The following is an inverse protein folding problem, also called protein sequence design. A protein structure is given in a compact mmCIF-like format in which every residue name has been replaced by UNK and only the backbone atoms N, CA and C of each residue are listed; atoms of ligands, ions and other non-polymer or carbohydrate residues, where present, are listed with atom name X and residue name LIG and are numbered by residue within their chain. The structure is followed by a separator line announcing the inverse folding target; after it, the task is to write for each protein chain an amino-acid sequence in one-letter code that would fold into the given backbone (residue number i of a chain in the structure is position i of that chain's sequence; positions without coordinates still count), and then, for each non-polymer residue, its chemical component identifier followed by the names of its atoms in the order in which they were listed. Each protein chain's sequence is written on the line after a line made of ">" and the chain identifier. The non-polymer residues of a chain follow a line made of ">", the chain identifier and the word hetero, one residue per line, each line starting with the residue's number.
data_IF_215275035238
#
_entry.id   IF_215275035238
#
_cell.length_a   1.000
_cell.length_b   1.000
_cell.length_c   1.000
_cell.angle_alpha   90.00
_cell.angle_beta   90.00
_cell.angle_gamma   90.00
#
_symmetry.space_group_name_H-M   'P 1'
#
loop_
_entity.id
_entity.type
_entity.pdbx_description
1 polymer ?
#
# COMPACT_ATOMS: atom_id res chain seq x y z
N UNK A 1 16.26 -17.56 13.61
CA UNK A 1 15.30 -17.76 11.85
C UNK A 1 14.07 -18.39 12.22
N UNK A 2 13.49 -19.38 13.24
CA UNK A 2 12.75 -20.23 14.36
C UNK A 2 12.47 -19.10 15.50
N UNK A 3 13.50 -18.40 15.97
CA UNK A 3 13.57 -18.11 17.61
C UNK A 3 13.15 -16.76 17.29
N UNK A 4 13.13 -16.27 15.85
CA UNK A 4 13.06 -14.98 16.05
C UNK A 4 11.55 -14.77 15.41
N UNK A 5 10.88 -15.49 14.50
CA UNK A 5 9.46 -15.79 14.25
C UNK A 5 8.74 -15.84 15.32
N UNK A 6 8.79 -16.40 16.40
CA UNK A 6 8.53 -17.15 17.52
C UNK A 6 8.35 -15.51 18.96
N UNK A 7 9.94 -14.43 19.01
CA UNK A 7 9.83 -13.58 19.33
C UNK A 7 9.06 -12.84 19.08
N UNK A 8 9.53 -12.58 17.47
CA UNK A 8 8.03 -11.43 16.91
C UNK A 8 6.33 -11.39 17.29
N UNK A 9 6.12 -12.59 16.81
CA UNK A 9 4.85 -13.40 17.40
C UNK A 9 4.41 -13.00 18.59
N UNK A 10 5.54 -13.44 20.06
CA UNK A 10 4.90 -12.79 21.12
C UNK A 10 5.01 -11.61 21.45
N UNK A 11 5.81 -10.73 21.09
CA UNK A 11 5.44 -9.56 21.16
C UNK A 11 4.44 -8.64 20.14
N UNK A 12 4.10 -9.11 19.80
CA UNK A 12 2.34 -8.59 18.86
C UNK A 12 1.43 -8.39 19.78
N UNK A 13 0.98 -7.32 20.43
CA UNK A 13 0.27 -7.14 21.64
C UNK A 13 -1.12 -7.54 21.68
N UNK A 14 -1.77 -7.80 20.32
CA UNK A 14 -2.94 -8.13 20.23
C UNK A 14 -3.55 -10.04 19.42
N UNK A 15 -4.76 -9.89 19.10
CA UNK A 15 -4.67 -11.51 18.47
C UNK A 15 -4.48 -11.38 17.10
N UNK A 16 -5.47 -10.15 16.63
CA UNK A 16 -5.42 -9.19 15.41
C UNK A 16 -4.33 -9.24 14.65
N UNK A 17 -2.82 -8.59 15.54
CA UNK A 17 -2.00 -8.52 14.84
C UNK A 17 -1.02 -9.88 14.84
N UNK A 18 -1.39 -10.82 15.52
CA UNK A 18 -0.83 -12.55 15.60
C UNK A 18 -1.49 -13.15 14.48
N UNK A 19 -2.58 -12.99 14.08
CA UNK A 19 -3.17 -13.51 13.13
C UNK A 19 -3.16 -12.96 11.51
N UNK A 20 -2.71 -11.63 11.35
CA UNK A 20 -2.04 -11.05 10.56
C UNK A 20 -0.84 -11.46 10.07
N UNK A 21 -0.23 -11.35 11.36
CA UNK A 21 1.42 -12.03 10.90
C UNK A 21 1.51 -13.63 10.74
N UNK A 22 0.93 -14.59 11.29
CA UNK A 22 0.79 -15.86 10.76
C UNK A 22 0.45 -15.84 9.43
N UNK A 23 -0.97 -14.99 8.83
CA UNK A 23 -1.42 -15.45 7.21
C UNK A 23 -0.30 -15.18 6.58
N UNK A 24 0.39 -13.67 6.66
CA UNK A 24 1.02 -12.69 6.23
C UNK A 24 2.68 -13.86 5.60
N UNK A 25 3.40 -14.27 6.85
CA UNK A 25 4.19 -15.07 6.74
C UNK A 25 4.11 -16.43 5.92
N UNK A 26 2.50 -16.68 5.93
CA UNK A 26 2.33 -18.29 5.40
C UNK A 26 2.28 -17.65 4.00
N UNK A 27 1.70 -16.52 3.73
CA UNK A 27 1.31 -15.89 2.31
C UNK A 27 2.97 -15.59 1.40
N UNK A 28 3.86 -15.31 2.19
CA UNK A 28 5.28 -15.64 2.14
C UNK A 28 5.82 -16.03 1.78
N UNK A 29 5.85 -17.31 2.28
CA UNK A 29 6.31 -18.82 2.00
C UNK A 29 5.75 -19.37 0.66
N UNK A 30 4.45 -18.91 0.55
CA UNK A 30 3.79 -19.98 -0.18
C UNK A 30 3.56 -19.54 -1.47
N UNK A 31 3.06 -18.11 -1.54
CA UNK A 31 2.71 -17.18 -2.43
C UNK A 31 0.78 -17.34 -2.55
N UNK A 32 0.58 -18.51 -1.57
CA UNK A 32 -1.23 -18.69 -1.37
C UNK A 32 -1.66 -17.49 -1.15
N UNK A 33 -2.93 -16.70 -2.43
CA UNK A 33 -3.60 -15.82 -1.82
C UNK A 33 -4.72 -15.95 -0.80
N UNK A 34 -4.61 -17.31 -0.51
CA UNK A 34 -5.85 -17.61 0.06
C UNK A 34 -5.64 -16.56 1.59
N UNK A 35 -4.18 -16.86 2.42
CA UNK A 35 -3.92 -16.27 3.64
C UNK A 35 -3.92 -14.71 3.48
N UNK A 36 -3.91 -13.98 2.03
CA UNK A 36 -4.48 -12.66 2.27
C UNK A 36 -5.90 -12.39 2.40
N UNK A 37 -6.70 -13.24 1.45
CA UNK A 37 -8.38 -13.47 1.62
C UNK A 37 -8.41 -13.70 2.94
N UNK A 38 -7.94 -14.68 4.06
CA UNK A 38 -8.46 -14.85 5.14
C UNK A 38 -8.11 -13.25 6.22
N UNK A 39 -7.17 -12.63 6.22
CA UNK A 39 -6.91 -11.21 6.83
C UNK A 39 -8.06 -10.30 5.99
N UNK A 40 -7.70 -10.15 4.66
CA UNK A 40 -8.90 -8.95 3.99
C UNK A 40 -10.47 -8.95 4.50
N UNK A 41 -11.04 -10.69 4.53
CA UNK A 41 -12.48 -11.48 4.63
C UNK A 41 -12.60 -11.06 6.51
N UNK A 42 -11.77 -11.06 7.43
CA UNK A 42 -12.50 -10.92 8.82
C UNK A 42 -11.88 -9.92 9.20
N UNK A 43 -10.58 -8.46 8.61
CA UNK A 43 -9.68 -7.05 9.41
C UNK A 43 -10.34 -6.33 8.83
N UNK A 44 -10.07 -6.44 7.09
CA UNK A 44 -10.29 -4.92 6.17
C UNK A 44 -11.83 -4.19 6.16
N UNK A 45 -11.52 -3.40 6.64
CA UNK A 45 -13.16 -1.93 6.88
C UNK A 45 -13.13 -2.02 4.94
N UNK A 46 -14.09 -2.23 4.43
CA UNK A 46 -14.37 -1.59 2.80
C UNK A 46 -15.93 -0.13 2.78
N UNK A 47 -15.22 0.29 1.78
CA UNK A 47 -16.12 1.29 1.33
C UNK A 47 -17.62 0.69 1.23
N UNK A 48 -18.55 1.17 1.55
CA UNK A 48 -20.08 0.97 0.53
C UNK A 48 -20.31 -0.56 0.33
N UNK A 49 -19.29 -1.60 0.48
CA UNK A 49 -19.88 -2.93 0.05
C UNK A 49 -19.45 -4.06 1.25
N UNK A 50 -20.10 -5.06 1.51
CA UNK A 50 -20.34 -6.41 2.00
C UNK A 50 -18.72 -7.08 1.27
N UNK A 51 -17.76 -6.42 0.39
CA UNK A 51 -16.38 -6.92 -0.05
C UNK A 51 -15.73 -8.43 0.41
N UNK A 52 -16.03 -9.48 -0.16
CA UNK A 52 -15.31 -10.68 0.48
C UNK A 52 -14.80 -11.49 -0.68
N UNK A 53 -13.26 -11.65 -0.55
CA UNK A 53 -12.65 -12.59 -1.59
C UNK A 53 -13.36 -14.21 -1.61
N UNK A 54 -13.73 -14.73 -0.15
CA UNK A 54 -14.48 -15.60 -0.59
C UNK A 54 -15.80 -15.67 -1.05
N UNK A 55 -16.46 -15.01 -1.01
CA UNK A 55 -17.94 -15.22 -1.66
C UNK A 55 -17.90 -14.27 -3.25
N UNK A 56 -16.80 -13.57 -3.51
CA UNK A 56 -16.76 -12.70 -4.60
C UNK A 56 -15.76 -14.33 -6.07
N UNK A 57 -15.24 -15.02 -5.03
CA UNK A 57 -14.77 -16.30 -5.82
C UNK A 57 -15.66 -17.58 -5.90
N UNK A 58 -16.68 -17.78 -5.25
CA UNK A 58 -17.78 -18.37 -5.19
C UNK A 58 -18.57 -18.16 -6.19
N UNK A 59 -18.75 -16.65 -6.36
CA UNK A 59 -20.24 -16.09 -7.33
C UNK A 59 -19.20 -16.50 -9.00
N UNK A 60 -17.97 -16.25 -8.92
CA UNK A 60 -17.55 -16.10 -10.20
C UNK A 60 -17.87 -17.61 -10.46
N UNK A 61 -17.00 -18.51 -9.73
CA UNK A 61 -16.88 -20.03 -9.93
C UNK A 61 -18.65 -20.59 -10.31
N UNK A 62 -19.88 -19.87 -10.08
CA UNK A 62 -21.01 -20.46 -10.08
C UNK A 62 -21.38 -19.49 -11.30
N UNK A 63 -20.55 -19.00 -12.23
CA UNK A 63 -21.10 -19.14 -13.30
C UNK A 63 -21.34 -19.36 -14.12
N UNK A 64 -22.15 -19.28 -14.83
CA UNK A 64 -22.06 -20.13 -16.38
C UNK A 64 -21.29 -20.55 -16.96
N UNK A 65 -20.30 -21.54 -17.16
CA UNK A 65 -19.33 -21.69 -18.17
C UNK A 65 -19.04 -21.16 -19.76
N UNK A 66 -20.26 -20.56 -20.45
CA UNK A 66 -20.23 -19.78 -21.40
C UNK A 66 -19.70 -18.11 -21.23
N UNK A 67 -20.06 -17.76 -19.93
CA UNK A 67 -19.81 -16.27 -19.25
C UNK A 67 -17.87 -15.93 -19.38
N UNK A 68 -17.73 -14.83 -19.91
CA UNK A 68 -16.67 -14.41 -20.17
C UNK A 68 -16.31 -13.25 -18.93
N UNK A 69 -15.07 -13.71 -18.33
CA UNK A 69 -14.39 -12.81 -17.36
C UNK A 69 -13.63 -11.85 -17.65
N UNK A 70 -13.71 -10.60 -17.60
CA UNK A 70 -12.89 -9.43 -17.89
C UNK A 70 -12.42 -8.52 -16.53
N UNK A 71 -11.22 -8.45 -16.35
CA UNK A 71 -10.88 -8.13 -15.99
C UNK A 71 -10.86 -6.22 -15.96
N UNK A 72 -11.18 -5.23 -15.67
CA UNK A 72 -11.58 -4.11 -15.33
C UNK A 72 -10.30 -3.00 -14.79
N UNK A 73 -9.09 -2.48 -16.01
CA UNK A 73 -8.15 -1.83 -14.79
C UNK A 73 -6.95 -2.46 -15.67
N UNK A 74 -5.63 -3.09 -16.12
CA UNK A 74 -4.54 -3.21 -17.01
C UNK A 74 -3.40 -2.96 -16.50
N UNK A 75 -3.46 -2.29 -14.97
CA UNK A 75 -2.37 -1.78 -14.35
C UNK A 75 -1.76 -2.78 -13.44
N UNK A 76 -1.18 -2.17 -12.07
CA UNK A 76 -0.55 -3.61 -11.56
C UNK A 76 -1.53 -4.29 -10.92
N UNK A 77 -2.55 -3.60 -9.82
CA UNK A 77 -3.30 -4.03 -9.78
C UNK A 77 -4.37 -5.04 -10.67
N UNK A 78 -4.44 -4.36 -12.08
CA UNK A 78 -5.09 -5.52 -12.71
C UNK A 78 -4.20 -6.94 -12.66
N UNK A 79 -2.92 -6.75 -12.75
CA UNK A 79 -2.51 -7.91 -12.89
C UNK A 79 -2.06 -8.92 -12.27
N UNK A 80 -1.97 -8.16 -10.39
CA UNK A 80 -2.12 -8.90 -9.66
C UNK A 80 -3.54 -9.50 -9.57
N UNK A 81 -5.07 -8.98 -10.07
CA UNK A 81 -5.80 -10.01 -9.82
C UNK A 81 -6.39 -10.98 -10.95
N UNK A 82 -5.41 -10.96 -12.54
CA UNK A 82 -5.39 -12.02 -13.03
C UNK A 82 -4.74 -13.44 -11.81
N UNK A 83 -3.72 -12.89 -11.55
CA UNK A 83 -2.96 -14.01 -10.84
C UNK A 83 -3.83 -14.49 -9.76
N UNK A 84 -4.60 -13.60 -8.85
CA UNK A 84 -5.50 -14.19 -7.84
C UNK A 84 -6.23 -14.70 -8.61
N UNK A 85 -7.24 -14.63 -9.22
CA UNK A 85 -8.00 -15.79 -10.17
C UNK A 85 -7.97 -16.80 -10.62
N UNK A 86 -6.44 -16.62 -11.25
CA UNK A 86 -5.70 -17.70 -11.61
C UNK A 86 -5.50 -18.86 -10.46
N UNK A 87 -5.03 -18.58 -9.74
CA UNK A 87 -4.33 -19.49 -8.18
C UNK A 87 -5.78 -19.79 -7.87
N UNK A 88 -6.90 -19.32 -7.91
CA UNK A 88 -8.30 -19.52 -7.26
C UNK A 88 -8.87 -20.54 -8.44
N UNK A 89 -8.46 -20.81 -9.33
CA UNK A 89 -9.20 -21.79 -10.61
C UNK A 89 -9.92 -21.05 -11.54
N UNK A 90 -9.88 -19.53 -11.57
CA UNK A 90 -10.69 -19.18 -12.77
C UNK A 90 -9.53 -18.25 -13.75
N UNK A 91 -10.44 -18.47 -14.48
CA UNK A 91 -9.96 -18.02 -16.34
C UNK A 91 -10.34 -16.39 -16.94
N UNK A 92 -9.28 -15.47 -16.58
CA UNK A 92 -9.97 -14.14 -17.22
C UNK A 92 -9.52 -13.99 -18.61
N UNK A 93 -10.77 -13.70 -19.52
CA UNK A 93 -10.39 -13.81 -20.77
C UNK A 93 -9.39 -12.84 -21.59
N UNK A 94 -9.84 -11.42 -21.10
CA UNK A 94 -9.64 -10.15 -21.46
C UNK A 94 -9.32 -9.33 -20.26
N UNK A 95 -8.75 -8.10 -20.56
CA UNK A 95 -8.42 -6.78 -19.35
C UNK A 95 -8.79 -5.69 -20.22
N UNK A 96 -9.95 -4.98 -19.91
CA UNK A 96 -9.96 -3.89 -20.27
C UNK A 96 -9.58 -2.78 -20.04
N UNK A 97 -9.43 -1.76 -20.53
CA UNK A 97 -8.42 -0.92 -19.82
C UNK A 97 -8.38 0.55 -21.32
N UNK A 98 -8.65 2.01 -20.89
CA UNK A 98 -8.39 3.31 -21.47
C UNK A 98 -7.74 3.28 -22.17
N UNK A 99 -6.26 2.75 -21.70
CA UNK A 99 -4.88 2.63 -22.53
C UNK A 99 -4.92 1.24 -22.92
N UNK A 100 -4.97 1.13 -24.12
CA UNK A 100 -5.33 0.49 -25.86
C UNK A 100 -3.84 0.17 -26.04
N UNK A 101 -3.11 0.74 -25.21
CA UNK A 101 -1.69 0.68 -26.12
C UNK A 101 -0.71 -0.37 -25.14
N UNK A 102 -1.59 -0.66 -24.50
CA UNK A 102 -1.17 -1.68 -23.19
C UNK A 102 -1.32 -3.63 -24.27
N UNK A 103 -2.02 -3.61 -24.97
CA UNK A 103 -2.07 -5.00 -25.69
C UNK A 103 -0.68 -5.27 -26.19
N UNK A 104 -0.72 -6.81 -26.00
CA UNK A 104 0.37 -7.48 -26.72
C UNK A 104 1.62 -7.02 -25.64
N UNK A 105 1.52 -6.37 -24.74
CA UNK A 105 2.36 -6.20 -23.14
C UNK A 105 2.34 -6.75 -22.19
N UNK A 106 0.52 -7.67 -22.24
CA UNK A 106 -0.13 -8.03 -20.93
C UNK A 106 -0.07 -9.60 -21.21
N UNK A 107 -0.72 -10.15 -20.51
CA UNK A 107 -0.61 -11.74 -20.05
C UNK A 107 -2.06 -12.40 -20.72
N UNK A 108 -2.61 -11.79 -20.78
CA UNK A 108 -4.03 -11.37 -21.66
C UNK A 108 -4.09 -10.49 -22.87
N UNK A 109 -5.08 -10.63 -23.96
CA UNK A 109 -5.34 -9.38 -24.42
C UNK A 109 -6.18 -7.92 -23.72
N UNK A 110 -5.80 -6.84 -24.26
CA UNK A 110 -6.63 -5.85 -23.61
C UNK A 110 -7.43 -4.86 -24.56
N UNK A 111 -8.48 -4.45 -24.36
CA UNK A 111 -9.57 -4.51 -25.06
C UNK A 111 -9.99 -2.30 -24.80
N UNK A 112 -10.33 -1.78 -25.50
CA UNK A 112 -11.39 -0.64 -24.79
C UNK A 112 -12.36 -0.66 -23.92
N UNK A 113 -13.39 0.25 -23.10
CA UNK A 113 -14.38 -0.18 -23.02
C UNK A 113 -15.50 0.24 -23.81
N UNK A 114 -15.09 0.85 -24.95
CA UNK A 114 -15.94 0.88 -26.19
C UNK A 114 -16.63 -0.96 -26.90
N UNK A 115 -15.11 -1.57 -26.54
CA UNK A 115 -15.30 -2.90 -26.91
C UNK A 115 -16.03 -3.78 -26.05
N UNK A 116 -15.87 -3.66 -24.47
CA UNK A 116 -16.54 -4.52 -23.90
C UNK A 116 -18.33 -3.85 -24.15
N UNK A 117 -18.50 -2.85 -23.96
CA UNK A 117 -19.77 -2.56 -24.11
C UNK A 117 -20.55 -2.91 -25.23
N UNK A 118 -20.10 -2.97 -26.62
CA UNK A 118 -20.40 -3.85 -27.74
C UNK A 118 -20.16 -5.27 -27.50
N UNK A 119 -19.40 -5.64 -26.89
CA UNK A 119 -19.76 -7.62 -26.55
C UNK A 119 -20.40 -7.39 -25.27
N UNK A 120 -20.74 -6.72 -24.17
CA UNK A 120 -21.51 -7.03 -23.48
C UNK A 120 -23.29 -7.49 -24.18
N UNK A 121 -23.53 -7.14 -25.30
CA UNK A 121 -24.72 -7.03 -26.24
C UNK A 121 -25.01 -7.76 -26.56
N UNK A 122 -24.36 -9.11 -26.65
CA UNK A 122 -24.51 -10.20 -26.97
C UNK A 122 -23.28 -11.32 -26.43
N UNK A 123 -23.19 -11.30 -25.72
CA UNK A 123 -22.47 -12.15 -24.29
C UNK A 123 -22.16 -12.13 -23.18
N UNK A 124 -22.87 -13.27 -22.27
CA UNK A 124 -22.89 -13.24 -21.04
C UNK A 124 -21.53 -12.83 -20.52
N UNK A 125 -21.34 -12.10 -19.66
CA UNK A 125 -19.68 -11.52 -19.05
C UNK A 125 -20.56 -11.17 -17.71
N UNK A 126 -19.04 -11.21 -17.13
CA UNK A 126 -18.75 -10.61 -15.38
C UNK A 126 -17.41 -9.83 -15.69
N UNK A 127 -17.40 -8.59 -15.23
CA UNK A 127 -16.21 -7.67 -14.99
C UNK A 127 -16.07 -7.56 -13.35
N UNK A 128 -14.80 -7.80 -13.39
CA UNK A 128 -14.03 -8.04 -12.02
C UNK A 128 -12.82 -6.32 -12.80
N UNK A 129 -13.45 -5.53 -11.56
CA UNK A 129 -12.69 -3.94 -11.20
C UNK A 129 -11.39 -4.18 -10.34
N UNK A 130 -10.58 -4.21 -11.44
CA UNK A 130 -8.78 -4.31 -10.77
C UNK A 130 -8.37 -3.28 -10.35
N UNK A 131 -8.57 -1.98 -9.63
CA UNK A 131 -8.22 -1.28 -8.62
C UNK A 131 -8.99 -0.70 -7.66
N UNK A 132 -8.44 -0.49 -6.63
CA UNK A 132 -9.32 -0.07 -5.33
C UNK A 132 -9.91 1.45 -5.44
N UNK A 133 -8.42 2.19 -5.86
CA UNK A 133 -8.30 3.38 -5.80
C UNK A 133 -9.58 4.19 -7.07
N UNK A 134 -9.72 3.91 -8.15
CA UNK A 134 -10.74 3.86 -8.81
C UNK A 134 -12.02 3.39 -8.87
N UNK A 135 -12.70 2.05 -7.88
CA UNK A 135 -13.09 1.47 -7.83
C UNK A 135 -14.53 2.02 -8.35
N UNK A 136 -15.13 2.95 -7.10
CA UNK A 136 -16.48 3.81 -7.56
C UNK A 136 -17.01 4.22 -8.34
N UNK A 137 -15.20 5.16 -9.21
CA UNK A 137 -15.60 6.09 -10.54
C UNK A 137 -16.06 4.41 -11.66
N UNK A 138 -15.07 3.73 -11.22
CA UNK A 138 -15.12 2.54 -12.76
C UNK A 138 -16.79 2.29 -12.67
N UNK A 139 -16.86 1.74 -11.16
CA UNK A 139 -18.32 0.94 -10.61
C UNK A 139 -19.14 1.65 -11.40
N UNK A 140 -19.49 3.21 -11.44
CA UNK A 140 -20.18 4.18 -11.59
C UNK A 140 -20.58 4.42 -13.21
N UNK A 141 -19.23 4.17 -13.90
CA UNK A 141 -18.61 4.70 -15.25
C UNK A 141 -19.54 3.38 -16.22
N UNK A 142 -19.83 1.90 -15.55
CA UNK A 142 -19.96 1.05 -16.17
C UNK A 142 -21.48 0.73 -16.08
N UNK A 143 -21.95 1.18 -14.89
CA UNK A 143 -23.32 1.44 -14.36
C UNK A 143 -24.16 2.45 -15.73
N UNK A 144 -23.32 3.47 -15.78
CA UNK A 144 -23.87 4.48 -16.65
C UNK A 144 -23.71 4.35 -18.29
N UNK A 145 -22.82 3.22 -18.38
CA UNK A 145 -22.59 2.78 -19.50
C UNK A 145 -23.94 1.21 -19.80
N UNK A 146 -24.82 0.73 -18.91
CA UNK A 146 -25.62 0.19 -19.54
C UNK A 146 -25.11 -1.80 -18.68
N UNK A 147 -24.36 -1.42 -18.06
CA UNK A 147 -23.45 -2.74 -17.79
C UNK A 147 -24.62 -2.94 -16.34
N UNK A 148 -25.59 -4.46 -16.24
CA UNK A 148 -26.12 -4.71 -14.91
C UNK A 148 -25.00 -4.82 -13.44
N UNK A 149 -25.80 -4.11 -12.51
CA UNK A 149 -24.94 -4.41 -11.42
C UNK A 149 -24.18 -5.50 -10.57
N UNK A 150 -25.09 -6.84 -10.52
CA UNK A 150 -25.16 -7.85 -10.55
C UNK A 150 -23.88 -8.79 -11.38
N UNK A 151 -23.53 -8.22 -12.59
CA UNK A 151 -22.52 -8.38 -13.53
C UNK A 151 -21.29 -7.84 -13.37
N UNK A 152 -21.40 -7.10 -12.23
CA UNK A 152 -20.35 -6.31 -12.03
C UNK A 152 -19.32 -6.73 -10.35
N UNK A 153 -17.79 -6.93 -10.22
CA UNK A 153 -17.77 -7.41 -9.08
C UNK A 153 -16.45 -7.02 -8.92
N UNK A 154 -16.03 -6.81 -7.91
CA UNK A 154 -14.80 -5.90 -6.75
C UNK A 154 -15.33 -4.94 -4.94
N UNK A 155 -14.26 -4.82 -5.02
CA UNK A 155 -14.61 -3.83 -3.93
C UNK A 155 -13.07 -2.52 -3.64
N UNK A 156 -13.87 -1.93 -2.71
CA UNK A 156 -12.20 -0.80 -2.18
C UNK A 156 -12.60 -1.12 -0.29
N UNK A 157 -11.32 -0.86 -0.16
CA UNK A 157 -10.89 -1.10 1.59
C UNK A 157 -11.21 1.02 1.76
N UNK A 158 -11.52 0.74 2.82
CA UNK A 158 -11.39 2.05 3.86
C UNK A 158 -10.34 2.04 4.35
N UNK A 159 -9.29 3.01 3.77
CA UNK A 159 -8.14 3.08 3.87
C UNK A 159 -7.78 4.11 4.36
N UNK A 160 -8.86 4.81 5.71
CA UNK A 160 -8.98 6.62 6.06
C UNK A 160 -7.99 6.01 7.36
N UNK A 161 -8.01 5.15 7.68
CA UNK A 161 -7.17 5.16 8.90
C UNK A 161 -5.63 4.42 8.89
N UNK A 162 -5.66 4.07 7.45
CA UNK A 162 -3.97 3.39 6.97
C UNK A 162 -2.67 4.77 7.76
N UNK A 163 -2.16 4.00 8.58
CA UNK A 163 -1.02 4.85 9.34
C UNK A 163 -1.71 5.82 10.93
N UNK A 164 -2.81 6.30 10.67
CA UNK A 164 -3.55 7.14 11.31
C UNK A 164 -4.46 6.66 12.33
N UNK A 165 -4.07 4.95 12.51
CA UNK A 165 -5.24 4.18 13.55
C UNK A 165 -5.55 4.69 14.94
N UNK A 166 -6.84 5.35 15.27
CA UNK A 166 -6.92 5.56 16.20
C UNK A 166 -7.11 4.67 17.38
N UNK A 167 -7.48 3.24 17.28
CA UNK A 167 -7.12 2.38 18.09
C UNK A 167 -5.62 2.02 18.57
N UNK A 168 -4.88 2.44 18.21
CA UNK A 168 -3.59 2.35 17.89
C UNK A 168 -2.68 3.05 18.35
N UNK A 169 -2.82 4.40 17.67
CA UNK A 169 -2.02 5.62 18.03
C UNK A 169 -2.83 6.46 18.73
N UNK A 170 -2.58 7.32 19.70
CA UNK A 170 -2.76 8.70 20.04
C UNK A 170 -1.68 9.76 19.75
N UNK A 171 -2.79 10.82 18.57
CA UNK A 171 -2.07 11.80 17.91
C UNK A 171 -2.72 12.66 19.49
N UNK A 172 -1.92 13.43 19.37
CA UNK A 172 -1.89 14.84 20.31
C UNK A 172 -2.42 16.49 18.63
N UNK A 173 -3.06 17.25 19.33
CA UNK A 173 -2.57 18.39 18.54
C UNK A 173 -1.80 19.03 17.80
N UNK A 174 -0.46 18.56 18.74
CA UNK A 174 0.79 19.17 18.28
C UNK A 174 1.81 17.93 18.03
N UNK A 175 1.31 17.74 16.92
CA UNK A 175 2.65 16.35 16.76
C UNK A 175 3.87 17.17 15.24
N UNK A 176 4.55 15.95 15.34
CA UNK A 176 6.19 16.39 14.34
C UNK A 176 5.96 15.16 13.87
N UNK A 177 5.56 15.10 12.32
CA UNK A 177 5.53 13.97 11.64
C UNK A 177 6.43 13.73 10.04
N UNK A 178 7.29 12.73 10.37
CA UNK A 178 8.00 11.95 9.19
C UNK A 178 7.10 11.19 7.89
N UNK A 179 7.09 11.97 7.13
CA UNK A 179 6.66 10.97 5.73
C UNK A 179 7.62 10.77 5.02
N UNK A 180 8.43 9.45 5.32
CA UNK A 180 9.35 9.00 4.33
C UNK A 180 8.58 8.46 3.23
N UNK A 181 9.01 8.47 2.13
CA UNK A 181 7.93 8.19 0.55
C UNK A 181 6.63 9.12 0.73
N UNK A 182 6.74 10.61 0.31
CA UNK A 182 5.72 11.25 0.53
C UNK A 182 4.57 11.25 -0.83
N UNK A 183 5.57 10.97 -1.87
CA UNK A 183 4.87 10.53 -3.36
C UNK A 183 3.68 11.81 -3.62
N UNK A 184 2.61 12.02 -3.25
CA UNK A 184 1.77 13.31 -3.64
C UNK A 184 1.39 14.61 -2.28
N UNK A 185 1.77 13.53 -1.27
CA UNK A 185 1.14 14.02 -0.55
C UNK A 185 0.19 14.25 0.17
N UNK A 186 -0.41 13.12 -0.07
CA UNK A 186 -1.86 13.00 0.42
C UNK A 186 -1.99 12.52 1.98
N UNK A 187 -1.01 11.73 2.02
CA UNK A 187 -0.65 10.98 3.54
C UNK A 187 -0.60 11.94 4.65
N UNK A 188 0.62 13.10 4.47
CA UNK A 188 1.11 14.30 4.99
C UNK A 188 -0.38 15.32 4.83
N UNK A 189 -0.74 15.35 3.87
CA UNK A 189 -2.29 16.21 4.18
C UNK A 189 -3.15 15.46 5.24
N UNK A 190 -3.46 14.64 5.34
CA UNK A 190 -4.31 13.50 6.28
C UNK A 190 -3.95 13.84 7.39
N UNK A 191 -2.31 13.86 7.71
CA UNK A 191 -1.85 14.07 9.16
C UNK A 191 -2.06 15.59 9.29
N UNK A 192 -1.86 16.97 8.89
CA UNK A 192 -2.01 17.72 8.84
C UNK A 192 -3.72 18.66 9.02
N UNK A 193 -4.26 17.78 8.64
CA UNK A 193 -5.66 17.51 9.03
C UNK A 193 -6.24 17.62 10.63
N UNK A 194 -5.61 16.73 10.72
CA UNK A 194 -5.89 15.79 12.50
C UNK A 194 -5.03 16.78 13.38
N UNK A 195 -3.55 17.35 12.95
CA UNK A 195 -2.75 17.49 13.79
C UNK A 195 -2.59 19.56 13.09
N UNK A 196 -3.48 20.24 13.38
CA UNK A 196 -3.13 21.59 12.95
C UNK A 196 -1.80 21.85 13.51
N UNK A 197 -1.31 21.89 14.97
CA UNK A 197 -0.65 23.22 15.44
C UNK A 197 0.75 21.86 15.29
N UNK A 198 1.01 20.99 14.53
CA UNK A 198 1.46 19.94 14.32
C UNK A 198 2.76 20.73 13.02
N UNK A 199 3.88 20.01 12.86
CA UNK A 199 4.27 20.30 11.74
C UNK A 199 5.04 18.80 10.92
N UNK A 200 5.36 18.86 9.31
CA UNK A 200 5.80 17.72 8.74
C UNK A 200 6.83 17.79 7.70
N UNK A 201 7.72 16.75 7.88
CA UNK A 201 9.10 16.77 7.40
C UNK A 201 8.41 15.53 6.24
N UNK A 202 8.74 15.83 4.73
CA UNK A 202 7.87 15.05 3.75
C UNK A 202 9.34 14.95 2.74
N UNK A 203 10.07 13.51 2.47
CA UNK A 203 10.84 13.30 2.17
C UNK A 203 10.48 12.36 0.87
N UNK A 204 10.47 12.65 -0.51
CA UNK A 204 10.39 11.72 -1.46
C UNK A 204 11.34 11.86 -3.06
N UNK A 205 12.21 10.98 -2.82
CA UNK A 205 13.02 10.97 -3.93
C UNK A 205 13.40 11.50 -5.50
N UNK A 206 11.95 10.71 -6.01
CA UNK A 206 11.73 10.63 -7.69
C UNK A 206 11.31 12.47 -7.83
N UNK A 207 12.08 12.74 -8.57
CA UNK A 207 12.01 14.21 -8.66
C UNK A 207 10.52 14.52 -9.79
N UNK A 208 9.85 13.72 -10.21
CA UNK A 208 8.50 14.12 -10.30
C UNK A 208 7.15 13.93 -9.54
N UNK A 209 7.70 12.85 -8.88
CA UNK A 209 6.84 12.89 -7.22
C UNK A 209 7.21 14.41 -6.43
N UNK A 210 8.11 14.50 -6.02
CA UNK A 210 8.84 15.72 -5.93
C UNK A 210 8.34 17.46 -6.03
N UNK A 211 8.39 17.35 -7.58
CA UNK A 211 7.29 18.66 -8.30
C UNK A 211 5.76 18.09 -8.08
N UNK A 212 5.07 16.95 -7.52
CA UNK A 212 3.69 17.21 -7.65
C UNK A 212 3.61 17.16 -5.79
N UNK A 213 4.50 17.13 -4.78
CA UNK A 213 4.48 17.57 -3.63
C UNK A 213 4.54 18.97 -3.51
N UNK A 214 5.92 19.78 -4.60
CA UNK A 214 6.03 21.14 -4.28
C UNK A 214 4.34 21.71 -5.06
N UNK A 215 3.55 21.28 -6.20
CA UNK A 215 2.49 21.47 -6.61
C UNK A 215 1.34 21.57 -5.49
N UNK A 216 1.03 20.03 -4.83
CA UNK A 216 -0.12 20.27 -3.70
C UNK A 216 0.52 21.15 -2.23
N UNK A 217 1.51 21.59 -2.20
CA UNK A 217 1.72 22.71 -0.92
C UNK A 217 1.47 23.70 -1.45
N UNK A 218 1.66 24.46 -2.38
CA UNK A 218 1.57 25.75 -3.34
C UNK A 218 -0.25 25.97 -3.10
N UNK A 219 -0.82 24.66 -3.97
CA UNK A 219 -2.35 24.66 -3.90
C UNK A 219 -3.01 24.81 -2.85
N UNK A 220 -2.45 24.13 -1.77
CA UNK A 220 -3.25 24.41 -0.68
C UNK A 220 -2.85 24.65 0.88
N UNK A 221 -1.72 25.60 0.22
CA UNK A 221 -0.85 26.78 1.04
C UNK A 221 -0.36 26.22 2.79
N UNK A 222 -0.25 24.95 2.21
CA UNK A 222 0.74 24.16 3.28
C UNK A 222 1.97 24.82 3.85
N UNK A 223 1.88 25.68 5.07
CA UNK A 223 2.41 26.42 5.49
C UNK A 223 3.92 25.40 6.26
N UNK A 224 2.83 24.64 7.18
CA UNK A 224 3.53 23.83 7.67
C UNK A 224 4.36 22.23 7.59
N UNK A 225 5.47 22.56 6.44
CA UNK A 225 5.43 21.27 6.33
C UNK A 225 6.88 21.77 5.08
N UNK A 226 8.09 20.62 5.29
CA UNK A 226 9.05 20.89 5.05
C UNK A 226 9.11 19.83 3.91
N UNK A 227 9.80 19.79 2.70
CA UNK A 227 9.79 18.91 1.34
C UNK A 227 11.23 18.81 1.16
N UNK A 228 11.92 17.26 1.26
CA UNK A 228 13.40 17.45 0.65
C UNK A 228 12.93 15.74 -0.36
N UNK A 229 14.07 16.46 -1.35
CA UNK A 229 14.21 15.59 -2.81
C UNK A 229 15.23 14.83 -2.02
N UNK A 230 15.09 13.78 -1.39
CA UNK A 230 16.00 12.51 -0.65
C UNK A 230 14.85 11.67 -0.39
N UNK A 231 15.82 10.44 -0.72
CA UNK A 231 15.43 8.87 -0.25
C UNK A 231 15.83 9.09 1.28
N UNK A 232 15.23 8.42 2.30
CA UNK A 232 15.61 8.22 3.09
C UNK A 232 16.90 5.99 3.67
N UNK A 233 17.55 6.48 3.86
CA UNK A 233 18.60 5.69 4.08
C UNK A 233 19.62 5.32 5.32
N UNK A 234 20.60 4.41 5.67
CA UNK A 234 21.19 4.02 6.22
C UNK A 234 22.31 5.17 6.92
N UNK A 235 22.87 5.96 5.12
CA UNK A 235 24.15 6.18 5.21
C UNK A 235 24.01 7.28 3.76
N UNK A 236 24.70 8.54 3.61
CA UNK A 236 24.32 9.23 2.85
C UNK A 236 25.68 8.67 1.35
N UNK A 237 24.19 8.63 0.17
CA UNK A 237 24.60 7.91 -0.83
C UNK A 237 23.47 9.01 -2.12
N UNK A 238 24.36 8.14 -3.15
CA UNK A 238 23.81 8.27 -4.93
C UNK A 238 23.18 6.89 -5.05
N UNK A 239 22.11 6.01 -5.13
CA UNK A 239 21.18 5.42 -6.04
C UNK A 239 20.79 4.92 -7.21
N UNK A 240 20.90 4.19 -7.91
CA UNK A 240 20.07 4.22 -9.32
C UNK A 240 18.60 3.54 -8.80
N UNK A 241 17.64 4.50 -9.36
CA UNK A 241 16.29 3.83 -9.04
C UNK A 241 15.46 3.88 -10.49
N UNK A 242 14.53 2.92 -10.44
CA UNK A 242 13.66 2.91 -11.70
C UNK A 242 12.32 3.61 -11.25
N UNK A 243 12.07 4.32 -11.96
CA UNK A 243 10.56 5.48 -11.63
C UNK A 243 9.79 4.69 -12.36
N UNK A 244 8.20 4.56 -11.69
CA UNK A 244 7.76 4.26 -12.23
C UNK A 244 6.32 5.32 -12.45
N UNK A 245 6.43 6.41 -12.29
CA UNK A 245 4.82 7.13 -11.79
C UNK A 245 4.12 7.07 -11.22
N UNK A 246 4.08 5.85 -10.47
CA UNK A 246 2.49 5.30 -9.71
C UNK A 246 2.86 4.28 -8.76
N UNK A 247 3.83 5.24 -7.45
CA UNK A 247 4.10 4.67 -6.18
C UNK A 247 4.39 2.90 -6.07
N UNK A 248 5.33 3.03 -7.36
CA UNK A 248 5.75 1.06 -7.29
C UNK A 248 7.61 1.58 -7.16
N UNK A 249 8.19 2.46 -7.46
CA UNK A 249 9.38 2.78 -8.04
C UNK A 249 10.18 2.60 -6.77
N UNK A 250 11.16 1.94 -7.22
CA UNK A 250 12.10 0.97 -6.44
C UNK A 250 14.09 1.18 -7.04
N UNK A 251 14.95 1.06 -5.77
CA UNK A 251 15.94 0.90 -5.88
C UNK A 251 16.59 -0.05 -6.82
N UNK A 252 17.61 -0.03 -7.99
CA UNK A 252 17.94 -1.38 -8.62
C UNK A 252 19.11 -0.48 -9.07
N UNK A 253 20.13 -1.64 -9.02
CA UNK A 253 21.32 -1.25 -10.33
C UNK A 253 20.93 -1.21 -11.72
N UNK A 254 20.29 -1.34 -12.36
CA UNK A 254 19.99 -1.22 -13.23
C UNK A 254 18.91 -0.41 -13.38
N UNK A 255 18.25 1.01 -12.61
CA UNK A 255 17.79 2.09 -13.05
C UNK A 255 18.17 3.03 -13.56
N UNK A 256 16.97 4.18 -14.44
CA UNK A 256 17.06 5.05 -15.33
C UNK A 256 18.09 6.14 -14.53
N UNK A 257 17.36 6.31 -13.22
CA UNK A 257 17.52 8.04 -12.79
C UNK A 257 18.24 6.99 -11.31
N UNK A 258 18.86 8.66 -11.17
CA UNK A 258 19.76 8.51 -9.60
C UNK A 258 18.84 9.58 -8.64
N UNK A 259 18.66 8.98 -7.30
CA UNK A 259 18.10 9.32 -6.18
C UNK A 259 19.31 9.56 -4.95
N UNK A 260 19.03 10.49 -4.49
CA UNK A 260 20.18 11.38 -3.12
C UNK A 260 19.69 10.46 -2.25
N UNK A 261 20.34 10.02 -1.30
CA UNK A 261 20.12 8.46 -0.06
C UNK A 261 20.61 10.27 1.16
N UNK A 262 19.86 10.16 2.23
CA UNK A 262 20.24 11.04 3.31
C UNK A 262 19.79 10.34 4.80
N UNK A 263 20.35 10.09 5.81
CA UNK A 263 20.17 9.63 7.27
C UNK A 263 19.12 10.71 7.42
N UNK A 264 17.97 10.31 8.22
CA UNK A 264 16.51 11.28 9.22
C UNK A 264 17.23 11.39 10.21
N UNK A 265 18.54 10.93 10.76
CA UNK A 265 19.09 11.54 12.07
C UNK A 265 20.25 12.89 11.73
N UNK A 266 20.38 12.99 10.67
CA UNK A 266 21.44 14.28 9.90
C UNK A 266 20.61 15.35 9.29
N UNK A 267 19.53 14.46 8.75
CA UNK A 267 18.72 16.01 7.99
C UNK A 267 17.85 16.40 9.00
N UNK A 268 17.47 15.51 10.21
CA UNK A 268 16.00 16.81 11.26
C UNK A 268 16.95 16.72 12.19
N UNK A 269 18.22 16.65 12.42
CA UNK A 269 19.24 17.28 13.48
C UNK A 269 18.44 18.59 14.48
N UNK A 270 18.03 17.95 15.34
CA UNK A 270 17.67 19.29 16.61
C UNK A 270 16.26 19.38 16.62
N UNK A 271 15.51 19.07 15.68
CA UNK A 271 14.14 18.96 15.45
C UNK A 271 13.09 17.92 16.07
N UNK A 272 12.44 18.53 17.15
CA UNK A 272 11.53 17.31 17.35
C UNK A 272 10.52 16.54 17.00
N UNK A 273 10.59 15.35 16.62
CA UNK A 273 9.82 14.13 15.88
C UNK A 273 9.03 13.55 17.15
N UNK A 274 7.70 13.10 16.97
CA UNK A 274 6.73 12.51 17.59
C UNK A 274 6.03 11.64 16.63
N UNK A 275 6.24 11.65 15.54
CA UNK A 275 5.70 10.20 14.51
C UNK A 275 6.60 10.53 13.21
N UNK A 276 7.21 8.94 13.04
CA UNK A 276 7.49 8.88 11.56
C UNK A 276 6.82 7.71 10.83
N UNK A 277 6.32 7.75 9.62
CA UNK A 277 6.04 6.50 8.71
C UNK A 277 7.24 6.35 7.65
N UNK A 278 7.22 5.03 7.29
CA UNK A 278 7.53 4.54 6.02
C UNK A 278 7.65 3.91 5.05
N UNK A 279 7.48 4.13 3.75
CA UNK A 279 6.68 3.55 2.71
C UNK A 279 7.33 3.84 1.67
N UNK A 280 8.43 3.20 1.59
CA UNK A 280 9.36 3.49 0.70
C UNK A 280 10.35 2.03 -0.04
N UNK A 281 9.44 1.02 -0.60
CA UNK A 281 9.61 0.54 -1.85
C UNK A 281 10.75 -0.71 -1.35
N UNK A 282 11.03 -1.32 0.12
CA UNK A 282 11.81 -2.40 0.41
C UNK A 282 13.17 -1.29 1.42
N UNK A 283 12.67 0.10 1.33
CA UNK A 283 14.18 0.69 1.75
C UNK A 283 14.17 0.84 3.68
N UNK A 284 12.92 0.59 4.14
CA UNK A 284 12.57 0.82 5.52
C UNK A 284 13.59 0.56 6.69
N UNK A 285 13.93 -0.89 6.12
CA UNK A 285 14.84 -1.30 7.78
C UNK A 285 16.25 -0.35 7.56
N UNK A 286 17.00 0.18 6.07
CA UNK A 286 17.89 1.17 6.40
C UNK A 286 17.64 2.22 6.60
N UNK A 287 16.16 3.17 6.54
CA UNK A 287 15.57 4.16 6.79
C UNK A 287 15.31 4.19 8.14
N UNK A 288 15.63 2.80 9.02
CA UNK A 288 15.29 2.87 10.25
C UNK A 288 16.68 2.77 10.81
N UNK A 289 17.50 2.42 10.39
CA UNK A 289 19.23 2.42 10.65
C UNK A 289 19.73 3.91 10.64
N UNK A 290 19.14 4.68 9.84
CA UNK A 290 19.74 6.50 9.50
C UNK A 290 18.70 6.96 10.39
N UNK A 291 17.83 6.76 11.29
CA UNK A 291 17.46 6.85 12.29
C UNK A 291 17.22 6.65 13.84
N UNK A 292 18.04 5.66 14.04
CA UNK A 292 18.35 5.51 15.44
C UNK A 292 18.42 5.98 16.46
N UNK A 293 19.28 7.46 16.24
CA UNK A 293 19.34 8.44 17.45
C UNK A 293 18.10 9.34 17.56
N UNK A 294 17.36 9.53 16.47
CA UNK A 294 16.00 10.01 16.76
C UNK A 294 15.22 8.75 17.24
N UNK A 295 15.01 8.03 17.06
CA UNK A 295 14.45 6.58 17.59
C UNK A 295 14.78 6.28 19.20
N UNK A 296 15.67 6.52 19.21
CA UNK A 296 16.15 6.03 21.02
C UNK A 296 15.88 7.27 21.72
N UNK A 297 15.68 8.35 21.32
CA UNK A 297 15.96 9.63 22.35
C UNK A 297 15.09 9.94 22.39
N UNK A 298 13.79 10.21 21.21
CA UNK A 298 12.49 10.68 21.14
C UNK A 298 11.58 9.73 21.38
N UNK A 299 11.98 8.60 21.19
CA UNK A 299 10.80 7.61 20.70
C UNK A 299 9.15 8.13 20.11
N UNK A 300 9.54 8.27 18.99
CA UNK A 300 8.10 8.66 18.06
C UNK A 300 7.39 7.49 17.93
N UNK A 301 6.29 7.61 17.52
CA UNK A 301 5.10 6.79 17.28
C UNK A 301 5.97 6.27 15.66
N UNK A 302 5.41 4.99 15.66
CA UNK A 302 6.17 4.37 13.87
C UNK A 302 4.99 3.63 12.97
N UNK A 303 5.17 3.91 11.59
CA UNK A 303 4.15 3.27 11.40
C UNK A 303 4.59 2.98 10.03
N UNK A 304 5.29 1.80 9.94
CA UNK A 304 6.56 1.21 9.18
C UNK A 304 5.54 -0.22 8.30
N UNK A 305 5.38 0.47 6.61
CA UNK A 305 4.87 -1.01 6.08
C UNK A 305 6.24 -2.34 5.70
N UNK A 306 5.32 -3.11 6.10
CA UNK A 306 6.69 -4.28 6.45
C UNK A 306 5.68 -5.67 4.98
N UNK A 307 5.68 -4.75 4.24
CA UNK A 307 4.73 -5.61 2.64
C UNK A 307 5.51 -5.92 1.59
N UNK A 308 7.01 -4.95 1.50
CA UNK A 308 8.05 -4.68 0.34
C UNK A 308 8.43 -5.90 0.32
N UNK A 309 9.87 -6.75 1.05
CA UNK A 309 10.05 -7.66 1.79
C UNK A 309 9.63 -8.87 2.34
N UNK A 310 10.27 -9.93 1.72
CA UNK A 310 9.20 -10.52 2.88
C UNK A 310 9.73 -10.95 3.99
N UNK A 311 11.37 -10.30 3.99
CA UNK A 311 11.97 -10.44 5.17
C UNK A 311 11.51 -8.92 6.43
N UNK A 312 11.03 -8.43 6.02
CA UNK A 312 10.66 -6.97 6.77
C UNK A 312 9.47 -7.29 7.75
N UNK A 313 8.97 -8.34 7.66
CA UNK A 313 8.10 -8.69 8.71
C UNK A 313 8.52 -9.42 10.11
N UNK A 314 10.10 -9.41 9.99
CA UNK A 314 11.20 -10.53 10.85
C UNK A 314 11.88 -9.32 11.44
N UNK A 315 12.28 -8.83 10.55
CA UNK A 315 13.50 -7.44 10.31
C UNK A 315 13.47 -6.37 10.97
N UNK A 316 12.48 -5.75 11.01
CA UNK A 316 11.70 -4.64 11.09
C UNK A 316 11.43 -4.79 12.65
N UNK A 317 10.34 -5.64 12.76
CA UNK A 317 10.10 -5.71 14.64
C UNK A 317 11.54 -6.33 14.83
N UNK A 318 12.41 -6.66 15.32
CA UNK A 318 13.21 -7.52 15.81
C UNK A 318 14.43 -6.04 16.07
N UNK A 319 14.65 -4.67 14.74
CA UNK A 319 15.29 -4.11 14.90
C UNK A 319 14.83 -3.08 15.91
N UNK A 320 13.57 -2.79 16.02
CA UNK A 320 12.75 -1.93 16.47
C UNK A 320 12.88 -1.89 17.76
N UNK A 321 12.44 -3.25 18.51
CA UNK A 321 12.58 -3.84 20.22
C UNK A 321 14.01 -3.83 19.85
N UNK A 322 15.19 -4.25 19.28
CA UNK A 322 16.78 -3.84 20.14
C UNK A 322 16.76 -2.46 20.07
N UNK A 323 16.24 -1.70 19.72
CA UNK A 323 16.66 -0.16 19.96
C UNK A 323 15.68 0.41 21.25
N UNK A 324 14.60 0.00 21.44
CA UNK A 324 13.66 0.56 22.32
C UNK A 324 12.66 -0.48 22.92
N UNK A 325 13.04 -1.37 23.87
CA UNK A 325 12.53 -2.94 24.06
C UNK A 325 10.84 -2.48 24.73
N UNK A 326 10.53 -1.42 25.36
CA UNK A 326 9.78 -0.85 25.21
C UNK A 326 8.43 -0.98 24.40
N UNK A 327 8.77 -0.40 22.81
CA UNK A 327 7.33 -0.45 22.17
C UNK A 327 6.80 -1.56 22.25
N UNK A 328 5.47 -1.53 22.26
CA UNK A 328 4.28 -2.19 21.82
C UNK A 328 4.16 -2.22 20.20
N UNK A 329 4.15 -3.44 19.73
CA UNK A 329 3.68 -3.54 18.65
C UNK A 329 2.20 -4.19 18.20
N UNK A 330 2.36 -3.75 16.42
CA UNK A 330 0.56 -3.98 16.38
C UNK A 330 0.76 -4.19 14.78
N UNK A 331 0.34 -5.37 14.43
CA UNK A 331 -0.09 -5.04 13.12
C UNK A 331 -1.51 -4.66 12.14
N UNK A 332 -1.41 -3.99 11.09
CA UNK A 332 -2.74 -3.93 10.97
C UNK A 332 -2.59 -3.88 9.03
N UNK A 333 -3.87 -4.09 8.37
CA UNK A 333 -3.78 -4.58 7.22
C UNK A 333 -4.90 -3.77 6.35
N UNK A 334 -4.73 -2.52 5.25
CA UNK A 334 -6.08 -1.58 4.75
C UNK A 334 -6.12 -1.84 3.56
N UNK A 335 -5.79 -2.97 2.52
CA UNK A 335 -5.90 -2.90 1.37
C UNK A 335 -6.71 -4.36 0.93
N UNK A 336 -7.91 -4.71 0.38
CA UNK A 336 -8.09 -5.80 -0.57
C UNK A 336 -7.38 -7.06 -0.86
N UNK A 337 -5.93 -6.06 -1.30
CA UNK A 337 -4.53 -6.91 -1.89
C UNK A 337 -3.64 -6.70 -1.04
N UNK A 338 -2.40 -7.88 -1.80
CA UNK A 338 -1.40 -7.96 -0.84
C UNK A 338 -0.35 -6.99 -0.23
N UNK A 339 -0.97 -5.78 -0.66
CA UNK A 339 -0.32 -4.35 -0.38
C UNK A 339 -0.33 -3.98 1.45
N UNK A 340 -0.30 -2.86 1.52
CA UNK A 340 -0.67 -1.96 2.77
C UNK A 340 -0.57 -2.78 3.82
N UNK A 341 0.12 -3.91 4.35
CA UNK A 341 0.27 -4.04 5.73
C UNK A 341 1.29 -3.26 6.47
N UNK A 342 1.13 -2.66 7.75
CA UNK A 342 1.78 -2.37 8.22
C UNK A 342 2.04 -2.19 9.61
N UNK A 343 3.01 -2.37 10.10
CA UNK A 343 3.74 -2.72 11.75
C UNK A 343 3.33 -1.01 12.44
N UNK A 344 2.82 -0.85 13.13
CA UNK A 344 2.65 0.41 14.32
C UNK A 344 3.48 -0.13 15.18
N UNK A 345 4.38 0.78 15.94
CA UNK A 345 4.98 0.67 17.22
C UNK A 345 4.57 2.22 17.63
N UNK A 346 4.80 1.84 19.20
CA UNK A 346 3.53 2.78 20.19
C UNK A 346 4.01 2.52 21.56
N UNK A 347 4.49 3.66 22.22
CA UNK A 347 4.66 3.50 23.74
C UNK A 347 3.47 3.07 24.65
#
# INVERSE_FOLDING_TARGET
>A
MITDLERVYRWLCDLESQEIFLNRLNYNITGDFRYISNIVDKYVQRISNNFSWEDLISRIKNLPDETKIVIYGAGGEGDALYWILKSSGITADVFCDRNTSLDGSKTIPVISPKKLFDDYKSNKIAIVIGTEMYFDEIYEFLVENGIKKEDIYGGAADTTKQYFDRQLLSLTEKEYFVDCGALDLQTTMNFLNVCCEGKSYAFEPDISNFEKCMKTKEKYKLNNIEIYNHGCGSKKECLKFTSTQNGSSYVSDNGNTEISIETLDQMLVLKEITFIKMDIEGMELEALKGSIEIIKKQKPKLAISIYHKSDDLINIPIFIKKLVPEYKLYIRHYSIYPAETILYAVI
#
